data_IF_721634048972
#
_entry.id   IF_721634048972
#
_cell.length_a   1.000
_cell.length_b   1.000
_cell.length_c   1.000
_cell.angle_alpha   90.00
_cell.angle_beta   90.00
_cell.angle_gamma   90.00
#
_symmetry.space_group_name_H-M   'P 1'
#
loop_
_entity.id
_entity.type
_entity.pdbx_description
1 polymer ?
#
# COMPACT_ATOMS: atom_id res chain seq x y z
N UNK A 1 -18.32 8.35 -31.12
CA UNK A 1 -17.87 8.52 -29.68
C UNK A 1 -17.16 8.06 -29.15
N UNK A 2 -15.60 8.16 -28.99
CA UNK A 2 -14.38 7.63 -28.39
C UNK A 2 -14.71 7.74 -27.13
N UNK A 3 -14.93 6.75 -26.20
CA UNK A 3 -15.13 6.24 -24.80
C UNK A 3 -13.91 6.40 -24.02
N UNK A 4 -13.13 7.48 -24.17
CA UNK A 4 -11.96 7.61 -23.87
C UNK A 4 -11.33 7.01 -22.24
N UNK A 5 -11.03 6.04 -22.36
CA UNK A 5 -9.62 6.00 -21.69
C UNK A 5 -9.93 6.78 -20.17
N UNK A 6 -10.66 6.29 -19.28
CA UNK A 6 -11.42 6.69 -18.16
C UNK A 6 -9.96 6.25 -16.63
N UNK A 7 -9.10 7.22 -16.64
CA UNK A 7 -8.57 6.58 -15.65
C UNK A 7 -7.96 7.63 -14.92
N UNK A 8 -7.82 7.71 -13.64
CA UNK A 8 -7.42 8.65 -12.58
C UNK A 8 -6.21 8.03 -11.80
N UNK A 9 -5.04 9.16 -11.26
CA UNK A 9 -4.27 8.83 -10.24
C UNK A 9 -4.26 9.43 -9.28
N UNK A 10 -4.36 8.76 -8.19
CA UNK A 10 -4.29 9.15 -6.33
C UNK A 10 -2.65 8.91 -6.47
N UNK A 11 -2.32 10.70 -6.35
CA UNK A 11 -0.88 10.44 -5.99
C UNK A 11 -0.35 10.22 -5.19
N UNK A 12 1.15 9.86 -5.18
CA UNK A 12 2.02 9.62 -4.01
C UNK A 12 1.89 10.11 -2.98
N UNK A 13 1.43 10.00 -1.54
CA UNK A 13 1.47 10.45 -0.27
C UNK A 13 3.27 10.23 0.03
N UNK A 14 4.48 10.66 0.26
CA UNK A 14 5.37 10.40 0.96
C UNK A 14 5.42 9.89 2.35
N UNK A 15 6.51 8.91 2.94
CA UNK A 15 6.91 8.79 4.66
C UNK A 15 6.83 10.29 5.03
N UNK A 16 6.32 10.50 6.11
CA UNK A 16 6.30 11.82 6.74
C UNK A 16 8.30 11.35 7.58
N UNK A 17 8.43 12.88 7.62
CA UNK A 17 9.74 13.25 8.00
C UNK A 17 10.03 12.47 9.74
N UNK A 18 8.60 12.54 10.65
CA UNK A 18 8.36 11.63 11.88
C UNK A 18 7.49 10.62 11.83
N UNK A 19 7.88 9.43 12.50
CA UNK A 19 6.82 8.40 12.74
C UNK A 19 7.05 7.72 14.15
N UNK A 20 5.52 7.55 14.80
CA UNK A 20 5.45 6.72 15.78
C UNK A 20 6.04 5.65 15.79
N UNK A 21 6.83 4.77 16.29
CA UNK A 21 7.37 3.83 16.65
C UNK A 21 7.08 3.46 17.96
N UNK A 22 6.48 1.79 17.91
CA UNK A 22 5.72 1.13 18.36
C UNK A 22 6.49 0.41 19.46
N UNK A 23 6.63 0.59 20.88
CA UNK A 23 7.78 0.42 21.77
C UNK A 23 6.63 -0.33 23.00
N UNK A 24 7.58 -1.44 23.84
CA UNK A 24 7.02 -1.79 24.92
C UNK A 24 6.87 -1.05 26.24
N UNK A 25 6.39 -1.74 27.56
CA UNK A 25 6.30 -0.87 28.31
C UNK A 25 7.74 -0.20 29.14
N UNK A 26 8.76 -1.07 28.63
CA UNK A 26 10.13 -0.25 29.06
C UNK A 26 10.47 0.28 28.13
N UNK A 27 9.93 0.66 26.91
CA UNK A 27 10.12 1.81 26.25
C UNK A 27 11.04 1.30 24.88
N UNK A 28 11.22 -0.22 24.67
CA UNK A 28 11.71 -0.76 23.65
C UNK A 28 11.30 -1.05 22.93
N UNK A 29 11.69 -0.95 21.16
CA UNK A 29 10.70 -1.44 19.92
C UNK A 29 10.15 -2.91 20.09
N UNK A 30 9.10 -2.24 20.04
CA UNK A 30 8.07 -3.80 19.61
C UNK A 30 8.69 -4.33 18.58
N UNK A 31 9.40 -5.93 18.56
CA UNK A 31 9.46 -6.61 17.47
C UNK A 31 9.24 -7.82 17.24
N UNK A 32 9.52 -8.44 16.06
CA UNK A 32 8.68 -9.76 16.30
C UNK A 32 9.54 -10.37 15.04
N UNK A 33 10.52 -12.01 15.36
CA UNK A 33 10.87 -12.20 14.47
C UNK A 33 10.50 -12.60 13.68
N UNK A 34 11.18 -12.46 12.14
CA UNK A 34 10.78 -13.01 10.96
C UNK A 34 11.56 -14.45 10.69
N UNK A 35 10.42 -14.96 10.42
CA UNK A 35 11.57 -17.32 9.91
C UNK A 35 12.88 -17.01 9.23
N UNK A 36 13.20 -15.71 8.06
CA UNK A 36 14.34 -15.69 7.65
C UNK A 36 14.91 -14.40 7.66
N UNK A 37 15.26 -14.00 9.08
CA UNK A 37 16.69 -13.47 9.69
C UNK A 37 16.53 -11.84 9.99
N UNK A 38 15.61 -10.76 9.51
CA UNK A 38 15.51 -9.41 9.81
C UNK A 38 13.95 -9.68 10.87
N UNK A 39 14.19 -8.75 12.18
CA UNK A 39 13.60 -8.58 12.95
C UNK A 39 12.37 -7.85 12.09
N UNK A 40 11.07 -7.74 12.27
CA UNK A 40 9.77 -6.93 12.20
C UNK A 40 10.02 -5.61 13.38
N UNK A 41 9.52 -4.40 12.28
CA UNK A 41 9.21 -3.35 13.52
C UNK A 41 8.26 -2.61 13.31
N UNK A 42 7.24 -2.12 14.05
CA UNK A 42 6.11 -1.33 13.32
C UNK A 42 6.02 0.45 14.29
N UNK A 43 5.57 1.15 13.00
CA UNK A 43 5.21 2.73 12.97
C UNK A 43 4.20 2.94 12.34
N UNK A 44 3.63 4.28 12.81
CA UNK A 44 2.27 5.07 12.39
C UNK A 44 2.94 6.53 12.76
N UNK A 45 2.39 6.70 10.78
CA UNK A 45 2.42 7.99 10.58
C UNK A 45 1.33 8.91 11.50
N UNK A 46 0.57 8.61 12.02
CA UNK A 46 -0.45 9.17 13.27
C UNK A 46 -0.04 8.22 14.29
N UNK A 47 0.01 8.83 15.74
CA UNK A 47 -0.08 7.51 16.70
C UNK A 47 -1.22 7.68 17.06
N UNK A 48 -2.09 7.84 17.18
CA UNK A 48 -3.41 7.67 17.47
C UNK A 48 -4.52 6.26 16.49
N UNK A 49 -3.70 6.06 15.90
CA UNK A 49 -4.33 4.64 14.98
C UNK A 49 -3.48 3.46 15.37
N UNK A 50 -2.68 3.70 16.35
CA UNK A 50 -2.45 2.21 16.77
C UNK A 50 -3.40 1.99 18.02
N UNK A 51 -3.46 0.32 17.55
CA UNK A 51 -4.54 -0.25 18.43
C UNK A 51 -4.04 -0.23 20.09
N UNK A 52 -5.00 0.20 20.88
CA UNK A 52 -4.36 0.04 22.38
C UNK A 52 -3.92 -0.85 22.95
N UNK A 53 -3.70 -2.33 22.35
CA UNK A 53 -2.88 -3.92 22.67
C UNK A 53 -1.81 -3.85 21.76
N UNK A 54 -1.51 -2.70 20.81
CA UNK A 54 -0.47 -3.36 20.22
C UNK A 54 0.73 -2.61 20.75
N UNK A 55 1.29 -2.99 21.68
CA UNK A 55 2.69 -2.20 22.46
C UNK A 55 1.98 -1.74 23.52
N UNK A 56 3.03 -1.04 24.04
CA UNK A 56 2.64 -0.07 25.34
C UNK A 56 2.28 1.32 24.98
N UNK A 57 2.86 2.08 24.01
CA UNK A 57 2.80 2.94 23.35
C UNK A 57 3.81 3.27 21.72
N UNK A 58 3.92 4.82 21.42
CA UNK A 58 4.80 5.07 20.73
C UNK A 58 5.79 5.84 20.68
N UNK A 59 6.99 6.19 20.30
CA UNK A 59 8.17 7.10 20.41
C UNK A 59 8.26 7.51 19.32
N UNK A 60 8.75 9.02 19.19
CA UNK A 60 8.51 9.24 18.04
C UNK A 60 10.01 9.43 17.25
N UNK A 61 10.45 9.25 15.92
CA UNK A 61 11.73 8.63 15.26
C UNK A 61 11.51 9.14 13.82
N UNK A 62 12.63 9.36 13.54
CA UNK A 62 12.60 10.20 11.82
C UNK A 62 12.66 8.82 11.54
N UNK A 63 11.92 9.06 10.05
CA UNK A 63 12.02 7.97 9.28
C UNK A 63 13.80 7.72 8.52
N UNK A 64 14.80 9.14 8.66
CA UNK A 64 16.00 8.59 8.05
C UNK A 64 16.35 7.79 9.06
N UNK A 65 16.46 7.95 9.96
CA UNK A 65 16.96 6.77 11.38
C UNK A 65 16.46 5.27 10.84
N UNK A 66 14.69 4.71 10.86
CA UNK A 66 14.19 3.94 10.01
C UNK A 66 14.95 3.61 9.05
N UNK A 67 14.84 4.04 7.65
CA UNK A 67 15.62 3.95 6.76
C UNK A 67 17.26 3.05 6.84
N UNK A 68 18.15 4.36 7.59
CA UNK A 68 19.48 3.88 8.24
C UNK A 68 19.23 1.99 9.11
N UNK A 69 18.89 2.30 9.74
CA UNK A 69 18.42 0.96 10.66
C UNK A 69 18.02 -0.40 9.41
N UNK A 70 16.98 -0.32 8.46
CA UNK A 70 16.71 -1.13 7.19
C UNK A 70 17.91 -1.52 6.65
N UNK A 71 18.46 -0.68 6.02
CA UNK A 71 19.66 -0.51 5.33
C UNK A 71 20.86 -1.75 5.79
N UNK A 72 21.17 -2.25 7.18
CA UNK A 72 21.71 -2.58 8.14
C UNK A 72 21.36 -4.13 8.23
N UNK A 73 20.07 -4.34 7.31
CA UNK A 73 19.71 -5.62 7.07
C UNK A 73 18.91 -6.28 8.20
N UNK A 74 19.14 -5.77 9.77
CA UNK A 74 18.60 -6.46 10.78
C UNK A 74 17.14 -5.85 11.30
N UNK A 75 16.48 -5.25 10.92
CA UNK A 75 15.25 -4.63 10.75
C UNK A 75 14.41 -4.77 9.72
N UNK A 76 13.35 -4.75 9.77
CA UNK A 76 12.43 -4.00 8.54
C UNK A 76 11.27 -3.28 9.24
N UNK A 77 11.05 -2.70 8.95
CA UNK A 77 9.69 -1.66 9.38
C UNK A 77 8.46 -1.69 8.50
N UNK A 78 7.30 -1.84 9.15
CA UNK A 78 5.69 -1.94 8.61
C UNK A 78 5.36 -0.59 8.65
N UNK A 79 4.82 0.09 7.78
CA UNK A 79 4.22 1.68 8.40
C UNK A 79 2.75 1.13 8.10
N UNK A 80 1.93 1.99 9.17
CA UNK A 80 0.60 2.09 9.64
C UNK A 80 0.12 0.31 9.20
N UNK A 81 0.51 -0.27 9.65
CA UNK A 81 -0.13 -1.68 10.18
C UNK A 81 -1.73 -1.56 10.56
N UNK A 82 -2.47 -2.56 9.38
CA UNK A 82 -3.80 -2.50 9.78
C UNK A 82 -4.04 -3.53 11.04
N UNK A 83 -4.65 -2.26 12.55
CA UNK A 83 -5.10 -3.38 13.58
C UNK A 83 -4.53 -4.51 14.20
N UNK A 84 -5.19 -5.40 15.02
CA UNK A 84 -4.06 -6.36 15.24
C UNK A 84 -3.46 -7.18 14.34
N UNK A 85 -3.56 -7.64 13.00
CA UNK A 85 -3.35 -8.00 11.56
C UNK A 85 -1.31 -7.85 11.85
N UNK A 86 -1.17 -7.01 12.07
CA UNK A 86 0.53 -6.53 12.40
C UNK A 86 0.64 -6.38 10.41
N UNK A 87 -0.19 -6.69 9.48
CA UNK A 87 0.05 -6.58 7.99
C UNK A 87 0.23 -5.40 8.07
N UNK A 88 0.93 -4.86 7.09
CA UNK A 88 0.95 -2.85 6.88
C UNK A 88 2.00 -3.35 5.38
N UNK A 89 2.24 -1.81 5.24
CA UNK A 89 2.85 -1.50 3.83
C UNK A 89 4.14 -1.14 4.23
N UNK A 90 5.00 -2.61 3.86
CA UNK A 90 6.87 -2.44 4.29
C UNK A 90 7.31 -1.19 3.72
N UNK A 91 8.14 -0.36 4.52
CA UNK A 91 8.89 0.61 4.34
C UNK A 91 9.58 0.42 3.02
N UNK A 92 9.16 0.94 1.81
CA UNK A 92 9.57 0.07 0.51
C UNK A 92 10.05 1.44 0.08
N UNK A 93 11.53 1.93 -0.39
CA UNK A 93 11.22 2.61 -1.78
C UNK A 93 10.24 3.00 -2.89
N UNK A 94 9.91 4.19 -3.53
CA UNK A 94 9.17 3.74 -4.41
C UNK A 94 9.42 3.39 -5.48
N UNK A 95 8.16 2.68 -5.97
CA UNK A 95 8.43 1.50 -6.73
C UNK A 95 9.30 2.55 -8.17
N UNK A 96 10.56 1.91 -8.85
CA UNK A 96 10.68 2.08 -10.14
C UNK A 96 9.85 2.36 -10.85
N UNK A 97 9.44 2.79 -11.91
CA UNK A 97 8.69 2.16 -13.45
C UNK A 97 9.32 0.72 -13.94
N UNK A 98 8.49 0.20 -14.40
CA UNK A 98 9.44 -0.78 -15.08
C UNK A 98 9.87 -0.28 -16.38
N UNK A 99 11.00 -0.29 -16.97
CA UNK A 99 11.76 0.27 -17.76
C UNK A 99 11.39 -0.22 -18.96
N UNK A 100 10.11 0.18 -20.14
CA UNK A 100 10.21 -0.27 -21.22
C UNK A 100 9.79 -2.43 -21.67
N UNK A 101 9.91 -2.91 -20.79
CA UNK A 101 9.45 -4.12 -20.85
C UNK A 101 8.11 -4.08 -20.21
N UNK A 102 7.36 -5.10 -21.36
CA UNK A 102 5.56 -5.66 -20.70
C UNK A 102 6.02 -6.92 -19.61
N UNK A 103 5.47 -6.34 -18.70
CA UNK A 103 5.83 -7.57 -17.23
C UNK A 103 4.30 -8.90 -17.94
N UNK A 104 5.27 -9.64 -17.67
CA UNK A 104 4.81 -11.28 -17.68
C UNK A 104 4.37 -11.19 -16.25
N UNK A 105 3.57 -12.45 -16.41
CA UNK A 105 2.79 -13.16 -15.11
C UNK A 105 2.54 -12.39 -13.74
N UNK A 106 1.40 -11.37 -14.58
CA UNK A 106 0.70 -10.36 -13.23
C UNK A 106 0.01 -11.11 -12.57
N UNK A 107 0.23 -11.59 -10.81
CA UNK A 107 -0.81 -11.59 -10.27
C UNK A 107 -1.57 -10.70 -9.24
N UNK A 108 -2.60 -10.78 -8.91
CA UNK A 108 -3.57 -9.95 -8.30
C UNK A 108 -3.78 -10.15 -7.10
N UNK A 109 -3.79 -9.44 -5.92
CA UNK A 109 -4.13 -9.74 -4.57
C UNK A 109 -5.30 -8.98 -5.03
N UNK A 110 -6.19 -8.96 -3.53
CA UNK A 110 -7.28 -7.86 -3.14
C UNK A 110 -6.40 -7.19 -2.23
N UNK A 111 -6.28 -5.95 -1.84
CA UNK A 111 -5.33 -4.60 -0.85
C UNK A 111 -5.22 -5.04 -0.05
N UNK A 112 -6.71 -5.80 1.10
CA UNK A 112 -7.01 -5.76 2.38
C UNK A 112 -5.87 -6.45 3.02
N UNK A 113 -4.93 -7.65 2.09
CA UNK A 113 -4.16 -8.41 2.82
C UNK A 113 -2.64 -7.69 3.20
N UNK A 114 -2.34 -6.80 2.39
CA UNK A 114 -0.70 -6.49 1.99
C UNK A 114 -0.77 -5.05 2.21
N UNK A 115 -1.68 -3.93 2.49
CA UNK A 115 -1.37 -2.51 2.21
C UNK A 115 -1.63 -2.16 3.94
N UNK A 116 -2.04 -2.81 4.86
CA UNK A 116 -2.48 -2.01 6.08
C UNK A 116 -3.64 -1.06 6.56
N UNK A 117 -3.32 0.32 7.11
CA UNK A 117 -4.46 0.97 7.29
C UNK A 117 -5.54 1.51 6.09
N UNK A 118 -4.14 1.84 4.57
CA UNK A 118 -4.44 2.01 3.96
C UNK A 118 -5.46 1.74 2.91
N UNK A 119 -5.20 0.38 2.99
CA UNK A 119 -5.99 -0.77 2.54
C UNK A 119 -7.51 -1.10 3.27
N UNK A 120 -8.04 -0.49 4.39
CA UNK A 120 -8.80 -0.81 4.88
C UNK A 120 -9.32 0.56 4.45
N UNK A 121 -8.79 1.58 4.54
CA UNK A 121 -9.32 3.15 4.16
C UNK A 121 -10.06 2.87 2.67
N UNK A 122 -9.45 2.26 2.24
CA UNK A 122 -9.51 2.34 0.65
C UNK A 122 -11.31 1.16 0.19
N UNK A 123 -10.49 0.35 1.23
CA UNK A 123 -12.19 -0.95 0.86
C UNK A 123 -12.98 -0.34 1.63
N UNK A 124 -13.08 0.92 2.60
CA UNK A 124 -14.55 1.28 2.81
C UNK A 124 -15.06 2.40 2.00
N UNK A 125 -14.34 2.81 1.04
CA UNK A 125 -14.37 3.79 0.16
C UNK A 125 -14.65 3.18 -1.10
N UNK A 126 -14.49 1.59 -1.39
CA UNK A 126 -14.61 1.54 -3.04
C UNK A 126 -15.36 -0.16 -2.43
N UNK A 127 -16.07 -0.54 -3.66
CA UNK A 127 -16.82 -2.19 -3.32
C UNK A 127 -15.86 -3.30 -2.68
N UNK A 128 -15.99 -4.11 -1.97
CA UNK A 128 -15.08 -5.40 -1.89
C UNK A 128 -14.70 -5.92 -3.34
N UNK A 129 -13.27 -6.55 -3.04
CA UNK A 129 -12.56 -7.06 -4.34
C UNK A 129 -12.60 -5.72 -5.65
N UNK A 130 -13.06 -4.49 -5.63
CA UNK A 130 -12.64 -4.22 -6.87
C UNK A 130 -10.80 -3.08 -6.27
N UNK A 131 -10.20 -3.24 -5.05
CA UNK A 131 -8.79 -2.99 -5.09
C UNK A 131 -7.70 -4.16 -5.09
N UNK A 132 -6.72 -4.05 -5.80
CA UNK A 132 -6.25 -5.01 -6.46
C UNK A 132 -4.67 -4.80 -6.08
N UNK A 133 -4.07 -5.28 -5.17
CA UNK A 133 -2.78 -5.04 -5.47
C UNK A 133 -2.29 -5.84 -6.78
N UNK A 134 -1.51 -5.67 -8.04
CA UNK A 134 -0.86 -6.44 -9.23
C UNK A 134 0.50 -6.05 -8.59
N UNK A 135 1.18 -7.70 -8.96
CA UNK A 135 2.61 -7.65 -8.69
C UNK A 135 2.81 -8.62 -10.16
N UNK A 136 4.40 -8.18 -10.19
CA UNK A 136 5.25 -9.11 -11.44
C UNK A 136 6.40 -8.77 -10.89
N UNK A 137 7.08 -9.92 -10.37
CA UNK A 137 8.51 -9.97 -9.72
C UNK A 137 8.61 -9.12 -8.61
N UNK A 138 9.02 -8.19 -8.65
CA UNK A 138 9.78 -7.04 -8.12
C UNK A 138 8.93 -5.71 -7.97
N UNK A 139 7.56 -5.38 -9.47
CA UNK A 139 7.02 -4.65 -9.29
C UNK A 139 5.53 -4.96 -8.75
N UNK A 140 5.45 -3.70 -8.19
CA UNK A 140 3.83 -3.55 -7.58
C UNK A 140 3.27 -2.89 -7.86
N UNK A 141 1.67 -2.24 -8.46
CA UNK A 141 0.74 -1.40 -8.49
C UNK A 141 -0.58 -1.51 -7.94
N UNK A 142 -1.07 -0.71 -7.08
CA UNK A 142 -1.97 -0.55 -6.55
C UNK A 142 -3.35 0.22 -7.64
N UNK A 143 -4.38 -1.18 -7.34
CA UNK A 143 -5.39 -0.76 -8.67
C UNK A 143 -6.39 -0.65 -8.05
N UNK A 144 -7.69 0.53 -8.38
CA UNK A 144 -8.96 0.16 -7.94
C UNK A 144 -9.75 0.48 -9.30
N UNK A 145 -10.78 -0.80 -9.23
CA UNK A 145 -11.41 -0.53 -10.33
C UNK A 145 -12.85 -0.28 -10.53
N UNK A 146 -13.61 0.67 -11.09
CA UNK A 146 -14.39 1.49 -10.94
C UNK A 146 -14.89 1.85 -12.31
N UNK A 147 -16.22 2.62 -12.69
CA UNK A 147 -17.35 2.94 -14.12
C UNK A 147 -16.47 4.36 -13.34
N UNK A 148 -16.35 4.86 -12.71
CA UNK A 148 -15.88 6.20 -12.17
C UNK A 148 -15.02 6.57 -11.70
N UNK A 149 -13.80 6.77 -12.07
CA UNK A 149 -12.16 6.82 -11.79
C UNK A 149 -11.91 8.07 -11.15
N UNK A 150 -12.18 9.24 -11.49
CA UNK A 150 -12.73 10.51 -11.37
C UNK A 150 -13.09 10.53 -9.88
N UNK A 151 -14.29 10.00 -9.59
CA UNK A 151 -15.21 10.51 -8.11
C UNK A 151 -14.37 9.41 -7.39
N UNK A 152 -14.16 8.56 -7.70
CA UNK A 152 -13.66 7.57 -6.47
C UNK A 152 -11.93 7.97 -6.56
N UNK A 153 -11.39 8.80 -7.20
CA UNK A 153 -10.06 8.87 -6.83
C UNK A 153 -10.07 10.21 -5.94
N UNK A 154 -11.17 11.43 -5.77
CA UNK A 154 -11.75 11.68 -5.09
C UNK A 154 -11.83 11.82 -3.92
N UNK A 155 -13.00 10.74 -3.80
CA UNK A 155 -13.44 9.87 -2.57
C UNK A 155 -12.21 9.18 -1.84
N UNK A 156 -10.99 8.81 -2.43
CA UNK A 156 -9.85 8.07 -1.96
C UNK A 156 -9.34 8.86 -0.93
N UNK A 157 -8.99 9.83 -2.27
CA UNK A 157 -8.16 11.09 -1.14
C UNK A 157 -8.44 11.69 -0.07
N UNK A 158 -10.01 12.30 -0.24
CA UNK A 158 -10.29 12.52 0.93
C UNK A 158 -10.61 11.50 2.23
N UNK A 159 -10.64 10.33 1.86
CA UNK A 159 -10.17 8.93 2.92
C UNK A 159 -8.83 8.77 3.57
N UNK A 160 -8.17 8.73 2.56
CA UNK A 160 -6.62 8.93 2.60
C UNK A 160 -6.26 9.87 3.86
N UNK A 161 -6.20 11.27 3.32
CA UNK A 161 -6.29 12.77 3.62
C UNK A 161 -4.19 12.63 3.48
N UNK A 162 -3.51 12.77 4.25
CA UNK A 162 -2.24 12.75 4.69
C UNK A 162 -1.47 11.25 4.47
N UNK A 163 -2.10 10.08 4.71
CA UNK A 163 -1.47 9.30 4.94
C UNK A 163 -0.34 8.83 4.05
N UNK A 164 0.80 7.93 4.50
CA UNK A 164 1.58 7.67 3.37
C UNK A 164 1.08 6.91 2.48
N UNK A 165 1.47 6.70 0.98
CA UNK A 165 0.99 5.77 0.27
C UNK A 165 1.18 6.12 -1.06
N UNK A 166 1.56 5.02 -1.81
CA UNK A 166 2.00 4.58 -3.17
C UNK A 166 1.35 5.39 -4.29
N UNK A 167 1.42 5.68 -5.02
CA UNK A 167 0.07 5.88 -6.19
C UNK A 167 -0.49 5.19 -6.48
N UNK A 168 -2.13 5.53 -6.53
CA UNK A 168 -2.99 4.78 -6.77
C UNK A 168 -3.68 4.56 -8.51
N UNK A 169 -3.47 3.92 -9.27
CA UNK A 169 -4.38 3.87 -10.51
C UNK A 169 -5.70 3.29 -10.52
N UNK A 170 -6.54 4.12 -10.49
CA UNK A 170 -8.14 3.99 -10.38
C UNK A 170 -8.62 4.48 -11.89
N UNK A 171 -8.88 2.91 -12.28
CA UNK A 171 -8.86 2.71 -13.56
C UNK A 171 -10.78 1.92 -14.14
N UNK A 172 -10.89 2.33 -15.11
CA UNK A 172 -12.42 1.25 -15.41
C UNK A 172 -11.91 -0.28 -16.00
N UNK A 173 -10.86 -0.32 -16.41
CA UNK A 173 -10.68 -1.25 -16.91
C UNK A 173 -8.64 -1.52 -17.34
N UNK A 174 -8.73 -2.86 -17.79
CA UNK A 174 -7.26 -3.07 -17.96
C UNK A 174 -6.42 -1.76 -19.22
N UNK A 175 -7.46 -1.39 -19.81
CA UNK A 175 -6.75 -0.13 -20.86
C UNK A 175 -5.91 0.86 -20.24
N UNK A 176 -7.12 1.35 -19.16
CA UNK A 176 -6.23 2.31 -18.11
C UNK A 176 -5.30 2.58 -17.25
N UNK A 177 -4.92 1.45 -17.43
CA UNK A 177 -3.62 0.89 -16.56
C UNK A 177 -1.90 1.18 -17.24
N UNK A 178 -1.03 1.59 -16.62
CA UNK A 178 0.48 1.96 -17.17
C UNK A 178 0.50 1.17 -18.59
N UNK A 179 0.93 1.40 -19.63
CA UNK A 179 1.74 0.71 -20.78
C UNK A 179 2.25 -0.62 -20.00
N UNK A 180 3.15 -1.05 -19.60
CA UNK A 180 3.62 -1.75 -18.84
C UNK A 180 2.93 -3.03 -18.50
N UNK A 181 2.01 -2.77 -18.41
CA UNK A 181 0.99 -3.81 -17.11
C UNK A 181 -0.14 -4.10 -18.19
N UNK A 182 -0.60 -3.16 -19.37
CA UNK A 182 -1.80 -3.61 -19.44
C UNK A 182 -2.15 -5.18 -20.05
N UNK A 183 -0.96 -5.68 -20.74
CA UNK A 183 -0.99 -6.99 -21.06
C UNK A 183 -1.09 -8.07 -20.29
N UNK A 184 -0.07 -8.11 -19.14
CA UNK A 184 -0.28 -9.07 -18.40
C UNK A 184 -1.08 -9.15 -17.33
N UNK A 185 -1.93 -7.87 -16.83
CA UNK A 185 -3.06 -7.47 -16.05
C UNK A 185 -4.17 -7.56 -16.43
N UNK A 186 -4.59 -8.21 -17.85
CA UNK A 186 -5.51 -7.86 -18.76
C UNK A 186 -6.39 -9.16 -17.88
N UNK A 187 -6.21 -10.04 -18.05
CA UNK A 187 -6.64 -11.33 -16.95
C UNK A 187 -7.40 -11.17 -15.96
N UNK A 188 -6.85 -10.27 -15.44
CA UNK A 188 -6.58 -10.33 -13.68
C UNK A 188 -7.75 -9.46 -13.15
N UNK A 189 -7.50 -8.40 -14.17
CA UNK A 189 -8.59 -6.79 -13.89
C UNK A 189 -10.12 -7.38 -14.46
N UNK A 190 -10.29 -7.89 -15.50
CA UNK A 190 -11.31 -8.87 -16.48
C UNK A 190 -12.14 -9.31 -15.23
N UNK A 191 -11.08 -10.30 -14.68
CA UNK A 191 -11.74 -11.65 -14.10
C UNK A 191 -12.41 -10.80 -12.32
N UNK A 192 -11.78 -9.87 -12.38
CA UNK A 192 -12.17 -9.17 -10.91
C UNK A 192 -13.37 -7.72 -11.55
N UNK A 193 -13.29 -7.14 -12.55
CA UNK A 193 -14.40 -6.65 -13.01
C UNK A 193 -16.19 -7.12 -13.19
N UNK A 194 -15.72 -8.59 -14.03
CA UNK A 194 -17.16 -9.53 -14.15
C UNK A 194 -17.51 -10.26 -13.06
N UNK A 195 -16.34 -10.43 -11.91
CA UNK A 195 -17.19 -11.09 -10.52
C UNK A 195 -18.08 -10.45 -9.93
N UNK A 196 -19.00 -9.79 -10.43
CA UNK A 196 -19.78 -8.96 -10.49
C UNK A 196 -21.58 -9.89 -9.64
#
# INVERSE_FOLDING_TARGET
MDRGRSAAVVQRVGIPVELHLVVDSRGRPEREQADRGAAVQWAYSDPTDRPTGFGAGTQCISSDTLRQREATGSVRFVIDPAGPSRAGTEFLPPPRPPVLATLRSVTSTPLGTAAGLWAAITADTVSPGRSLMLRSGRWSLPVVLTEQPRATAEAIVHALGNRPHPAIFVVEGARGLPRPWRTGAHAAVEAAFLSL
#
